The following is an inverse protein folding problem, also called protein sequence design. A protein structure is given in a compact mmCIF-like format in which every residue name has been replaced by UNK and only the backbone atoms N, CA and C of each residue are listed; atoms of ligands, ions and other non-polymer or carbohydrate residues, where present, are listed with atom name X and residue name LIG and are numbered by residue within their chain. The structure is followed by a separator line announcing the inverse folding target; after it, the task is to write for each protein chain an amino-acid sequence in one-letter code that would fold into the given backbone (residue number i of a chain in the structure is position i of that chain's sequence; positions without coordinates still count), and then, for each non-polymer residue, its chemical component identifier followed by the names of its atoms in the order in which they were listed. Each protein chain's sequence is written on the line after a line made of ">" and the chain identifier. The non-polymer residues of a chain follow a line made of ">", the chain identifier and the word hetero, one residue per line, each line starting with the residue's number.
data_IF_868022461847
#
_entry.id   IF_868022461847
#
_cell.length_a   1.000
_cell.length_b   1.000
_cell.length_c   1.000
_cell.angle_alpha   90.00
_cell.angle_beta   90.00
_cell.angle_gamma   90.00
#
_symmetry.space_group_name_H-M   'P 1'
#
loop_
_entity.id
_entity.type
_entity.pdbx_description
1 polymer ?
#
# COMPACT_ATOMS: atom_id res chain seq x y z
N UNK A 1 22.43 -1.22 13.43
CA UNK A 1 23.27 -2.69 13.00
C UNK A 1 22.92 -3.44 14.36
N UNK A 2 22.59 -3.21 15.58
CA UNK A 2 22.40 -4.41 16.43
C UNK A 2 21.23 -4.73 16.43
N UNK A 3 19.60 -3.89 16.02
CA UNK A 3 17.96 -4.26 15.70
C UNK A 3 18.14 -5.15 14.68
N UNK A 4 19.26 -5.00 13.37
CA UNK A 4 18.71 -6.06 11.94
C UNK A 4 18.66 -7.70 12.29
N UNK A 5 20.44 -7.13 13.47
CA UNK A 5 21.28 -8.49 13.76
C UNK A 5 20.18 -9.44 15.12
N UNK A 6 19.00 -8.88 16.08
CA UNK A 6 18.47 -9.55 16.24
C UNK A 6 16.90 -9.93 15.79
N UNK A 7 16.56 -9.02 14.71
CA UNK A 7 15.78 -9.87 13.41
C UNK A 7 16.03 -11.27 12.94
N UNK A 8 16.93 -10.69 12.83
CA UNK A 8 17.54 -11.91 11.76
C UNK A 8 17.86 -13.38 12.34
N UNK A 9 18.15 -13.01 13.98
CA UNK A 9 18.22 -14.23 14.71
C UNK A 9 16.90 -14.88 15.40
N UNK A 10 16.03 -14.36 15.26
CA UNK A 10 14.78 -14.73 15.29
C UNK A 10 13.84 -15.54 14.18
N UNK A 11 14.24 -14.97 13.11
CA UNK A 11 13.82 -15.57 11.76
C UNK A 11 14.94 -16.90 11.49
N UNK A 12 15.83 -16.61 11.76
CA UNK A 12 16.96 -18.48 11.86
C UNK A 12 15.97 -19.07 13.26
N UNK A 13 15.67 -19.11 14.36
CA UNK A 13 15.29 -19.42 15.29
C UNK A 13 13.82 -20.61 15.16
N UNK A 14 13.20 -19.56 14.20
CA UNK A 14 11.74 -20.26 13.48
C UNK A 14 11.79 -21.58 12.56
N UNK A 15 12.95 -21.62 11.75
CA UNK A 15 13.49 -22.64 10.41
C UNK A 15 14.38 -23.99 11.45
N UNK A 16 14.68 -23.69 12.83
CA UNK A 16 15.16 -25.07 13.37
C UNK A 16 14.22 -25.96 14.25
N UNK A 17 12.90 -25.61 14.37
CA UNK A 17 11.74 -26.48 14.72
C UNK A 17 10.94 -27.39 13.98
N UNK A 18 11.60 -27.38 12.53
CA UNK A 18 10.85 -27.93 11.38
C UNK A 18 11.15 -29.27 10.96
N UNK A 19 11.96 -30.20 12.22
CA UNK A 19 12.94 -31.48 11.67
C UNK A 19 12.04 -32.42 12.76
N UNK A 20 10.85 -32.50 13.07
CA UNK A 20 10.25 -33.33 13.81
C UNK A 20 10.00 -34.17 12.44
N UNK A 21 10.51 -35.57 11.98
CA UNK A 21 10.24 -37.05 11.49
C UNK A 21 9.10 -37.27 12.12
N UNK A 22 7.74 -37.12 11.59
CA UNK A 22 6.88 -38.30 12.50
C UNK A 22 6.93 -39.35 11.32
N UNK A 23 7.39 -40.51 11.76
CA UNK A 23 6.96 -41.81 11.03
C UNK A 23 5.77 -42.22 10.04
N UNK A 24 5.96 -41.99 8.95
CA UNK A 24 4.90 -42.00 7.67
C UNK A 24 4.20 -43.15 8.29
N UNK A 25 2.75 -43.09 8.49
CA UNK A 25 1.44 -44.20 9.01
C UNK A 25 1.34 -44.60 7.50
N UNK A 26 1.22 -46.14 7.04
CA UNK A 26 1.18 -46.42 6.11
C UNK A 26 0.00 -45.46 5.10
N UNK A 27 0.08 -45.04 4.38
CA UNK A 27 -1.26 -44.29 3.41
C UNK A 27 -1.82 -46.11 2.24
N UNK A 28 -2.99 -45.90 3.06
CA UNK A 28 -3.94 -46.20 2.19
C UNK A 28 -3.96 -45.82 0.39
N UNK A 29 -3.75 -46.18 0.35
CA UNK A 29 -3.81 -46.26 -1.53
C UNK A 29 -5.09 -46.34 -2.25
N UNK A 30 -5.81 -45.11 -1.66
CA UNK A 30 -6.85 -44.34 -2.12
C UNK A 30 -7.03 -44.54 -3.88
N UNK A 31 -7.74 -45.32 -4.52
CA UNK A 31 -7.95 -45.34 -5.83
C UNK A 31 -7.91 -43.81 -6.47
N UNK A 32 -7.62 -43.55 -7.22
CA UNK A 32 -7.43 -42.49 -7.89
C UNK A 32 -9.13 -41.99 -8.67
N UNK A 33 -10.04 -41.32 -8.24
CA UNK A 33 -11.18 -41.10 -8.24
C UNK A 33 -10.84 -40.20 -9.61
N UNK A 34 -10.98 -40.21 -10.90
CA UNK A 34 -11.01 -39.95 -11.79
C UNK A 34 -12.34 -38.51 -11.89
N UNK A 35 -11.58 -37.49 -10.79
CA UNK A 35 -12.51 -36.51 -11.28
C UNK A 35 -12.31 -35.65 -12.02
N UNK A 36 -13.17 -35.33 -13.18
CA UNK A 36 -12.67 -34.80 -14.11
C UNK A 36 -13.23 -32.97 -13.07
N UNK A 37 -11.86 -32.72 -13.13
CA UNK A 37 -11.79 -31.18 -12.35
C UNK A 37 -12.37 -30.35 -13.21
N UNK A 38 -13.02 -29.52 -12.40
CA UNK A 38 -13.84 -28.70 -12.90
C UNK A 38 -12.37 -27.20 -13.55
N UNK A 39 -12.64 -27.18 -15.30
CA UNK A 39 -11.71 -26.41 -15.77
C UNK A 39 -11.85 -25.02 -15.21
N UNK A 40 -11.70 -24.48 -14.64
CA UNK A 40 -11.55 -22.92 -14.66
C UNK A 40 -10.78 -21.96 -15.58
N UNK A 41 -11.40 -21.25 -15.98
CA UNK A 41 -10.44 -20.39 -17.21
C UNK A 41 -10.28 -19.08 -16.37
N UNK A 42 -11.02 -18.29 -15.83
CA UNK A 42 -11.34 -16.74 -14.82
C UNK A 42 -11.25 -16.90 -13.84
N UNK A 43 -10.77 -15.77 -12.69
CA UNK A 43 -10.50 -15.92 -11.51
C UNK A 43 -10.33 -13.98 -11.62
N UNK A 44 -11.60 -14.05 -10.84
CA UNK A 44 -11.93 -12.63 -10.17
C UNK A 44 -11.70 -12.01 -8.58
N UNK A 45 -10.71 -11.27 -8.11
CA UNK A 45 -10.40 -11.22 -6.84
C UNK A 45 -10.03 -9.61 -6.63
N UNK A 46 -10.73 -9.30 -5.28
CA UNK A 46 -10.60 -7.94 -4.70
C UNK A 46 -9.84 -8.46 -3.74
N UNK A 47 -8.97 -7.09 -3.14
CA UNK A 47 -7.91 -6.81 -1.89
C UNK A 47 -7.35 -5.76 -1.36
N UNK A 48 -6.93 -5.96 -0.14
CA UNK A 48 -6.12 -4.59 0.43
C UNK A 48 -4.59 -4.98 0.49
N UNK A 49 -3.66 -4.11 0.33
CA UNK A 49 -2.05 -4.09 0.55
C UNK A 49 -1.86 -3.08 1.34
N UNK A 50 -1.21 -3.06 2.25
CA UNK A 50 -0.31 -2.26 2.96
C UNK A 50 1.00 -2.49 2.70
N UNK A 51 1.60 -0.98 2.59
CA UNK A 51 3.05 -0.65 1.74
C UNK A 51 3.82 -0.31 3.18
N UNK A 52 5.26 -0.29 2.66
CA UNK A 52 6.06 0.16 3.94
C UNK A 52 6.06 1.99 3.66
N UNK A 53 5.13 2.39 2.87
CA UNK A 53 5.31 3.84 2.44
C UNK A 53 3.29 4.11 2.31
N UNK A 54 2.79 3.03 2.84
CA UNK A 54 0.99 3.47 2.56
C UNK A 54 0.32 2.45 2.57
N UNK A 55 -0.69 2.18 2.03
CA UNK A 55 -1.75 1.23 1.85
C UNK A 55 -2.91 1.66 0.78
N UNK A 56 -3.36 0.20 0.25
CA UNK A 56 -4.19 0.44 -1.26
C UNK A 56 -5.83 -0.65 -0.81
N UNK A 57 -6.00 -0.33 -2.07
CA UNK A 57 -7.03 -1.46 -2.67
C UNK A 57 -6.70 -2.02 -4.08
N UNK A 58 -6.90 -2.97 -4.49
CA UNK A 58 -6.96 -3.66 -5.55
C UNK A 58 -8.24 -4.38 -6.10
N UNK A 59 -8.27 -4.40 -7.67
CA UNK A 59 -9.11 -5.28 -8.08
C UNK A 59 -8.36 -5.99 -9.20
N UNK A 60 -8.63 -7.23 -9.43
CA UNK A 60 -7.60 -8.54 -10.23
C UNK A 60 -8.64 -9.38 -11.03
N UNK A 61 -8.53 -9.30 -12.19
CA UNK A 61 -9.11 -10.26 -12.94
C UNK A 61 -7.97 -11.16 -13.55
N UNK A 62 -7.63 -12.53 -13.31
CA UNK A 62 -6.70 -13.51 -14.18
C UNK A 62 -7.30 -14.29 -15.17
N UNK A 63 -6.63 -14.81 -16.26
CA UNK A 63 -7.24 -15.74 -17.07
C UNK A 63 -6.18 -16.80 -16.79
N UNK A 64 -6.64 -17.81 -16.48
CA UNK A 64 -5.50 -19.03 -16.55
C UNK A 64 -5.28 -19.38 -17.90
N UNK A 65 -4.07 -19.35 -18.25
CA UNK A 65 -3.41 -20.27 -19.83
C UNK A 65 -3.04 -21.45 -19.71
N UNK A 66 -2.58 -22.25 -18.77
CA UNK A 66 -2.45 -23.06 -18.18
C UNK A 66 -2.32 -23.64 -16.23
N UNK A 67 -2.16 -25.13 -16.38
CA UNK A 67 -2.17 -24.98 -14.67
C UNK A 67 -0.37 -24.46 -14.16
N UNK A 68 0.33 -23.88 -14.52
CA UNK A 68 1.77 -23.68 -14.25
C UNK A 68 1.72 -21.76 -14.64
N UNK A 69 0.88 -21.14 -15.69
CA UNK A 69 0.94 -20.04 -15.77
C UNK A 69 -0.50 -19.48 -16.28
N UNK A 70 -0.83 -18.12 -15.42
CA UNK A 70 -1.79 -17.48 -15.84
C UNK A 70 -0.88 -15.59 -16.17
N UNK A 71 -2.40 -15.36 -16.62
CA UNK A 71 -1.99 -13.73 -17.28
C UNK A 71 -3.15 -13.12 -16.37
N UNK A 72 -2.90 -11.90 -15.66
CA UNK A 72 -3.88 -11.15 -14.93
C UNK A 72 -3.83 -9.43 -15.02
N UNK A 73 -4.69 -8.75 -15.12
CA UNK A 73 -4.43 -7.54 -15.26
C UNK A 73 -5.52 -7.33 -13.34
N UNK A 74 -4.63 -5.92 -13.79
CA UNK A 74 -5.00 -5.41 -11.64
C UNK A 74 -5.50 -3.68 -11.91
N UNK A 75 -6.24 -3.07 -11.42
CA UNK A 75 -6.35 -2.15 -10.77
C UNK A 75 -6.28 -1.64 -9.41
N UNK A 76 -5.11 -0.59 -9.11
CA UNK A 76 -5.00 -0.49 -7.69
C UNK A 76 -5.64 0.84 -7.24
N UNK A 77 -5.63 1.40 -6.25
CA UNK A 77 -6.16 2.76 -5.62
C UNK A 77 -5.21 2.89 -4.40
N UNK A 78 -4.35 3.62 -4.34
CA UNK A 78 -3.29 3.79 -3.08
C UNK A 78 -3.11 4.95 -2.27
N UNK A 79 -2.86 5.19 -1.76
CA UNK A 79 -2.21 6.68 -0.92
C UNK A 79 -0.76 6.02 -0.43
N UNK A 80 0.03 6.91 -0.92
CA UNK A 80 2.11 7.23 -0.45
C UNK A 80 2.00 8.17 0.35
N UNK A 81 2.63 7.75 1.36
CA UNK A 81 3.45 8.38 2.35
C UNK A 81 4.76 8.87 2.25
N UNK A 82 5.74 10.01 2.34
CA UNK A 82 6.69 10.51 2.69
C UNK A 82 7.40 10.05 3.61
N UNK A 83 8.79 9.06 3.69
CA UNK A 83 9.50 8.79 4.91
C UNK A 83 9.07 9.56 6.01
N UNK A 84 9.67 11.10 5.94
CA UNK A 84 9.61 11.65 7.03
C UNK A 84 8.18 12.24 7.21
N UNK A 85 7.56 11.63 6.61
CA UNK A 85 6.35 12.62 7.19
C UNK A 85 5.80 11.91 8.93
N UNK A 86 6.10 13.18 9.44
CA UNK A 86 5.95 13.24 11.29
C UNK A 86 4.67 13.58 12.12
N UNK A 87 3.35 13.07 12.70
CA UNK A 87 2.15 13.45 13.10
C UNK A 87 2.87 14.63 14.03
N UNK A 88 2.12 15.47 14.08
CA UNK A 88 2.77 16.68 14.96
C UNK A 88 1.58 17.06 15.90
N UNK A 89 1.65 17.15 17.22
CA UNK A 89 0.38 17.65 18.15
C UNK A 89 -0.03 19.23 17.84
N UNK A 90 -0.82 19.80 17.50
CA UNK A 90 -1.41 21.29 17.73
C UNK A 90 -0.65 21.98 18.85
N UNK A 91 -0.42 22.55 18.86
CA UNK A 91 0.14 23.41 20.28
C UNK A 91 -0.78 24.31 21.08
N UNK A 92 -2.06 24.30 20.06
CA UNK A 92 -3.30 25.14 20.76
C UNK A 92 -4.61 23.74 21.08
N UNK A 93 -4.92 24.35 22.50
CA UNK A 93 -5.78 22.87 22.94
C UNK A 93 -7.58 23.64 22.72
N UNK A 94 -7.43 24.64 22.79
CA UNK A 94 -8.94 25.81 22.61
C UNK A 94 -8.41 26.67 22.23
N UNK A 95 -9.49 27.78 21.88
CA UNK A 95 -9.82 29.25 21.45
C UNK A 95 -9.99 29.71 19.85
N UNK A 96 -10.29 28.62 18.80
CA UNK A 96 -10.35 29.00 17.35
C UNK A 96 -11.94 28.33 17.38
N UNK A 97 -11.88 28.21 15.96
CA UNK A 97 -13.67 28.14 15.27
C UNK A 97 -13.54 26.65 15.39
N UNK A 98 -12.49 25.55 15.40
CA UNK A 98 -13.03 24.15 15.89
C UNK A 98 -11.88 23.64 16.22
N UNK A 99 -12.18 22.48 16.97
CA UNK A 99 -11.39 21.66 17.80
C UNK A 99 -9.98 21.58 17.27
N UNK A 100 -8.83 21.90 17.51
CA UNK A 100 -7.30 21.82 16.34
C UNK A 100 -7.00 19.87 16.40
N UNK A 101 -6.63 19.77 15.35
CA UNK A 101 -6.47 18.13 15.22
C UNK A 101 -4.79 18.13 14.44
N UNK A 102 -4.42 17.16 14.86
CA UNK A 102 -3.36 16.84 14.65
C UNK A 102 -2.74 16.79 13.13
N UNK A 103 -1.80 17.76 12.97
CA UNK A 103 -1.07 17.71 11.39
C UNK A 103 -0.05 17.05 11.21
N UNK A 104 0.56 17.19 9.65
CA UNK A 104 2.24 16.84 9.81
C UNK A 104 2.49 17.61 9.15
N UNK A 105 4.20 17.98 10.07
CA UNK A 105 4.69 19.41 10.46
C UNK A 105 5.48 19.42 8.76
N UNK A 106 5.59 20.33 8.17
CA UNK A 106 5.98 20.41 6.76
C UNK A 106 5.51 19.64 5.31
N UNK A 107 4.18 19.30 5.47
CA UNK A 107 3.68 18.54 4.57
C UNK A 107 3.23 19.70 3.50
N UNK A 108 3.27 19.21 2.22
CA UNK A 108 2.14 20.02 1.05
C UNK A 108 1.69 19.36 0.72
N UNK A 109 1.63 18.33 0.34
CA UNK A 109 0.95 17.43 -0.88
C UNK A 109 0.33 16.20 -0.22
N UNK A 110 -0.78 16.10 -0.59
CA UNK A 110 -0.81 13.57 -0.34
C UNK A 110 -0.89 13.17 -1.64
N UNK A 111 -0.07 12.37 -2.11
CA UNK A 111 -0.05 11.55 -2.86
C UNK A 111 -1.28 10.12 -3.17
N UNK A 112 -2.27 10.22 -3.79
CA UNK A 112 -2.72 9.50 -4.14
C UNK A 112 -2.67 9.02 -5.55
N UNK A 113 -2.76 7.25 -5.82
CA UNK A 113 -2.26 6.89 -7.11
C UNK A 113 -3.25 5.67 -7.45
N UNK A 114 -3.75 6.12 -8.67
CA UNK A 114 -4.40 4.96 -9.58
C UNK A 114 -3.51 4.14 -10.24
N UNK A 115 -3.54 3.00 -10.46
CA UNK A 115 -2.58 2.22 -11.34
C UNK A 115 -3.42 0.87 -11.55
N UNK A 116 -2.82 0.95 -13.02
CA UNK A 116 -3.65 0.09 -13.83
C UNK A 116 -1.96 -0.91 -14.58
N UNK A 117 -2.31 -2.60 -13.93
CA UNK A 117 -1.15 -3.23 -14.19
C UNK A 117 -1.26 -4.59 -15.38
N UNK A 118 -0.72 -5.20 -16.01
CA UNK A 118 -0.81 -6.43 -16.09
C UNK A 118 0.48 -6.98 -16.61
N UNK A 119 0.36 -8.40 -15.78
CA UNK A 119 1.05 -9.63 -15.32
C UNK A 119 1.08 -10.79 -15.76
N UNK A 120 1.89 -11.14 -15.51
CA UNK A 120 1.68 -12.83 -15.33
C UNK A 120 2.23 -13.51 -13.44
N UNK A 121 1.44 -14.75 -13.53
CA UNK A 121 1.83 -15.47 -12.08
C UNK A 121 2.12 -16.67 -12.88
N UNK A 122 3.39 -17.18 -12.37
CA UNK A 122 4.20 -18.62 -12.37
C UNK A 122 4.02 -19.27 -11.21
N UNK A 123 2.68 -20.17 -11.42
CA UNK A 123 3.02 -21.04 -10.67
C UNK A 123 4.33 -22.17 -10.03
N UNK A 124 4.70 -22.42 -8.82
CA UNK A 124 6.30 -22.52 -8.02
C UNK A 124 6.28 -23.85 -7.06
N UNK A 125 5.02 -23.82 -7.43
CA UNK A 125 4.57 -25.13 -5.93
C UNK A 125 2.40 -25.41 -5.91
N UNK A 126 2.64 -26.83 -7.09
CA UNK A 126 0.94 -27.06 -6.86
C UNK A 126 0.24 -27.50 -5.57
N UNK A 127 -0.58 -27.02 -5.15
CA UNK A 127 -1.56 -27.51 -3.88
C UNK A 127 -1.43 -29.05 -4.02
N UNK A 128 -0.88 -29.91 -2.67
CA UNK A 128 -1.26 -31.26 -2.37
C UNK A 128 -2.39 -31.50 -2.10
N UNK A 129 -3.55 -32.65 -2.93
CA UNK A 129 -4.72 -33.33 -2.96
C UNK A 129 -6.21 -32.66 -2.24
N UNK A 130 -5.70 -32.73 -0.70
CA UNK A 130 -6.56 -32.15 0.57
C UNK A 130 -5.87 -30.62 1.29
N UNK A 131 -5.25 -30.48 1.14
CA UNK A 131 -4.37 -29.54 2.32
C UNK A 131 -2.87 -29.08 1.99
N UNK A 132 -2.64 -27.88 1.57
CA UNK A 132 -1.44 -27.26 0.95
C UNK A 132 -1.84 -26.03 0.19
N UNK A 133 -0.08 -25.10 0.59
CA UNK A 133 -0.22 -23.82 0.15
C UNK A 133 0.17 -24.47 -1.36
N UNK A 134 -0.33 -23.21 -2.42
CA UNK A 134 -0.01 -23.53 -3.70
C UNK A 134 1.07 -21.87 -3.66
N UNK A 135 2.25 -22.28 -3.97
CA UNK A 135 3.20 -20.81 -3.81
C UNK A 135 3.61 -20.30 -5.57
N UNK A 136 3.53 -19.36 -5.97
CA UNK A 136 3.51 -18.72 -6.86
C UNK A 136 4.06 -17.36 -6.90
N UNK A 137 4.93 -17.40 -8.15
CA UNK A 137 5.34 -15.86 -8.84
C UNK A 137 4.74 -14.77 -9.06
N UNK A 138 4.42 -13.94 -8.47
CA UNK A 138 3.68 -12.96 -9.75
C UNK A 138 4.92 -11.18 -10.13
N UNK A 139 4.95 -11.17 -11.33
CA UNK A 139 4.97 -10.13 -11.73
C UNK A 139 4.47 -9.55 -12.29
N UNK A 140 4.07 -7.80 -12.13
CA UNK A 140 3.31 -7.06 -12.93
C UNK A 140 4.07 -5.51 -13.17
N UNK A 141 3.55 -4.55 -14.76
CA UNK A 141 4.71 -3.69 -15.05
C UNK A 141 3.10 -2.84 -15.36
N UNK A 142 2.96 -1.67 -15.56
CA UNK A 142 1.99 -0.85 -15.89
C UNK A 142 2.16 0.54 -16.01
N UNK A 143 0.88 1.43 -15.81
CA UNK A 143 0.78 2.84 -15.56
C UNK A 143 0.25 3.28 -14.71
N UNK A 144 0.65 4.17 -13.96
CA UNK A 144 0.15 4.86 -13.12
C UNK A 144 -0.36 6.36 -13.11
N UNK A 145 -1.39 6.87 -12.70
CA UNK A 145 -1.69 8.39 -12.79
C UNK A 145 -1.66 8.51 -11.14
N UNK A 146 -0.71 9.40 -10.59
CA UNK A 146 -0.68 9.95 -9.47
C UNK A 146 -1.36 11.60 -9.24
N UNK A 147 -2.30 11.11 -8.26
CA UNK A 147 -3.16 12.40 -8.51
C UNK A 147 -2.57 12.99 -6.96
N UNK A 148 -1.78 14.30 -7.23
CA UNK A 148 -0.96 15.31 -5.92
C UNK A 148 -1.88 15.93 -5.27
N UNK A 149 -2.50 15.57 -3.98
CA UNK A 149 -3.74 16.84 -3.21
C UNK A 149 -2.68 17.47 -2.66
N UNK A 150 -3.50 18.81 -2.61
CA UNK A 150 -2.98 20.18 -1.81
C UNK A 150 -3.14 19.72 0.01
N UNK A 151 -1.86 19.70 0.29
CA UNK A 151 -2.40 19.35 2.02
C UNK A 151 -2.04 20.98 2.98
N UNK A 152 -4.27 21.50 3.07
CA UNK A 152 -4.09 22.61 3.90
C UNK A 152 -4.46 22.54 5.19
N UNK A 153 -3.37 23.63 6.03
CA UNK A 153 -3.43 23.86 7.32
C UNK A 153 -4.78 25.17 7.81
N UNK A 154 -5.00 24.91 8.48
CA UNK A 154 -5.64 26.19 9.36
C UNK A 154 -4.20 27.10 9.91
N UNK A 155 -3.94 28.27 9.60
CA UNK A 155 -3.16 29.18 9.79
C UNK A 155 -3.81 30.22 10.82
N UNK A 156 -3.00 30.59 12.07
CA UNK A 156 -3.02 32.17 12.67
C UNK A 156 -2.48 32.87 11.67
N UNK A 157 -2.96 34.60 12.14
CA UNK A 157 -2.59 35.62 11.33
C UNK A 157 -3.09 36.40 12.47
N UNK A 158 -2.21 37.38 12.67
CA UNK A 158 -2.38 38.15 13.83
C UNK A 158 -1.30 38.51 15.30
N UNK A 159 -1.38 39.14 16.17
CA UNK A 159 -0.68 39.39 17.40
C UNK A 159 -1.63 38.86 18.19
N UNK A 160 -1.26 37.80 19.04
CA UNK A 160 -1.75 37.04 20.33
C UNK A 160 -1.53 37.94 21.64
N UNK A 161 -1.42 38.80 21.30
CA UNK A 161 -1.19 39.95 22.30
C UNK A 161 -2.56 41.14 21.81
N UNK A 162 -3.09 41.10 20.92
CA UNK A 162 -3.98 41.82 20.39
C UNK A 162 -5.41 41.43 19.77
N UNK A 163 -6.38 41.61 20.60
CA UNK A 163 -7.50 40.39 19.91
C UNK A 163 -8.35 40.44 18.76
N UNK A 164 -6.70 40.86 17.77
CA UNK A 164 -6.94 40.60 16.20
C UNK A 164 -6.51 39.15 15.47
N UNK A 165 -7.12 38.17 16.51
CA UNK A 165 -6.28 36.98 15.53
C UNK A 165 -7.20 36.28 14.23
N UNK A 166 -6.92 36.20 13.25
CA UNK A 166 -7.55 35.76 12.08
C UNK A 166 -7.20 34.83 11.68
N UNK A 167 -8.28 33.22 11.46
CA UNK A 167 -7.70 32.61 11.01
C UNK A 167 -7.79 31.65 9.72
N UNK A 168 -6.94 31.33 8.73
CA UNK A 168 -7.34 31.54 7.52
C UNK A 168 -6.91 30.06 6.86
N UNK A 169 -7.33 29.45 5.97
CA UNK A 169 -7.18 27.91 5.68
C UNK A 169 -6.13 28.29 4.02
N UNK A 170 -5.19 27.60 4.05
CA UNK A 170 -4.06 28.04 3.53
C UNK A 170 -3.48 26.49 2.65
N UNK A 171 -3.33 26.39 1.79
CA UNK A 171 -1.69 25.46 1.49
C UNK A 171 -0.47 26.19 1.46
N UNK A 172 0.01 25.74 0.82
CA UNK A 172 1.72 25.74 1.25
C UNK A 172 2.04 26.34 -0.26
N UNK A 173 2.76 27.64 0.32
CA UNK A 173 3.01 28.47 -1.05
C UNK A 173 4.09 28.91 -0.85
N UNK A 174 5.20 29.72 -2.11
CA UNK A 174 6.17 30.39 -1.65
C UNK A 174 6.64 31.87 -0.61
N UNK A 175 5.10 31.96 -0.65
CA UNK A 175 4.98 33.36 -0.37
C UNK A 175 4.22 33.31 1.61
N UNK A 176 3.83 31.96 1.61
CA UNK A 176 3.50 32.01 2.90
C UNK A 176 4.04 30.77 4.00
N UNK A 177 5.66 30.60 3.25
CA UNK A 177 6.39 29.52 3.63
C UNK A 177 6.67 29.34 5.18
N UNK A 178 7.16 30.87 5.61
CA UNK A 178 7.58 31.51 6.52
C UNK A 178 6.32 30.77 7.98
N UNK A 179 5.40 31.57 7.30
CA UNK A 179 3.77 30.82 8.53
C UNK A 179 3.56 29.68 8.35
N UNK A 180 3.58 28.58 7.37
CA UNK A 180 2.62 27.33 7.08
C UNK A 180 3.91 26.40 7.90
N UNK A 181 5.56 26.98 7.73
CA UNK A 181 6.92 26.22 8.70
C UNK A 181 6.75 26.87 10.34
N UNK A 182 5.97 27.47 10.44
CA UNK A 182 6.10 28.05 12.10
C UNK A 182 4.99 27.26 12.65
N UNK A 183 5.61 26.63 13.89
CA UNK A 183 4.39 25.83 14.67
C UNK A 183 3.51 26.63 15.63
N UNK A 184 3.85 27.50 15.84
CA UNK A 184 3.07 28.39 16.99
C UNK A 184 2.15 29.08 16.14
N UNK A 185 2.20 29.36 14.44
CA UNK A 185 1.15 29.48 13.85
C UNK A 185 0.38 28.90 13.41
N UNK A 186 0.38 27.43 13.20
CA UNK A 186 -0.10 26.60 13.22
C UNK A 186 -1.50 25.84 13.92
N UNK A 187 -2.77 26.19 13.87
CA UNK A 187 -3.67 25.93 14.52
C UNK A 187 -4.28 24.69 14.28
N UNK A 188 -4.60 24.17 13.14
CA UNK A 188 -5.22 22.83 13.15
C UNK A 188 -5.00 22.25 11.47
N UNK A 189 -5.05 20.57 11.08
CA UNK A 189 -5.57 20.59 9.99
C UNK A 189 -6.76 20.92 9.54
N UNK A 190 -7.15 21.39 7.93
CA UNK A 190 -7.90 21.90 7.47
C UNK A 190 -9.01 20.63 7.58
N UNK A 191 -8.71 19.62 7.03
CA UNK A 191 -9.75 18.54 6.63
C UNK A 191 -9.23 17.56 5.74
N UNK A 192 -9.66 16.33 5.39
CA UNK A 192 -9.25 15.58 4.58
C UNK A 192 -10.33 15.61 3.21
N UNK A 193 -11.09 16.54 3.20
CA UNK A 193 -11.97 16.67 1.69
C UNK A 193 -11.35 18.17 1.44
N UNK A 194 -10.48 19.17 2.35
CA UNK A 194 -10.38 20.66 1.56
C UNK A 194 -9.07 20.17 0.26
N UNK A 195 -8.65 20.75 -0.32
CA UNK A 195 -8.32 20.97 -1.67
C UNK A 195 -8.09 19.68 -2.71
N UNK A 196 -9.90 18.90 -2.36
CA UNK A 196 -9.84 17.84 -3.65
C UNK A 196 -9.92 17.99 -4.63
N UNK A 197 -10.51 19.35 -5.14
CA UNK A 197 -10.74 19.55 -6.70
C UNK A 197 -9.27 20.25 -7.26
N UNK A 198 -8.10 20.52 -6.30
CA UNK A 198 -7.05 21.37 -6.50
C UNK A 198 -6.15 19.96 -7.10
N UNK A 199 -6.64 18.93 -7.21
CA UNK A 199 -5.55 17.44 -7.33
C UNK A 199 -5.13 18.12 -8.60
N UNK A 200 -3.73 18.15 -8.97
CA UNK A 200 -2.32 17.75 -9.87
C UNK A 200 -2.40 16.52 -10.04
N UNK A 201 -2.83 15.99 -11.64
CA UNK A 201 -2.55 15.00 -12.08
C UNK A 201 -0.97 14.89 -12.43
N UNK A 202 0.04 13.24 -11.93
CA UNK A 202 1.33 13.05 -12.43
C UNK A 202 1.46 11.67 -12.92
N UNK A 203 1.73 11.84 -14.08
CA UNK A 203 1.90 10.76 -15.14
C UNK A 203 2.96 9.70 -14.51
N UNK A 204 2.94 8.56 -14.27
CA UNK A 204 3.91 7.46 -13.88
C UNK A 204 4.03 6.02 -14.60
N UNK A 205 5.22 5.38 -13.88
CA UNK A 205 4.84 3.78 -13.88
C UNK A 205 5.07 3.19 -13.23
N UNK A 206 4.45 1.76 -13.00
CA UNK A 206 4.83 0.75 -11.82
C UNK A 206 4.94 -0.60 -12.19
N UNK A 207 6.25 -0.92 -11.21
CA UNK A 207 6.08 -2.38 -11.38
C UNK A 207 6.20 -2.78 -10.00
N UNK A 208 6.00 -4.26 -10.02
CA UNK A 208 5.65 -4.95 -8.91
C UNK A 208 6.28 -6.81 -8.83
N UNK A 209 6.64 -7.25 -7.65
CA UNK A 209 7.16 -8.79 -8.11
C UNK A 209 6.87 -9.12 -6.71
N UNK A 210 6.49 -10.39 -6.65
CA UNK A 210 5.78 -11.13 -5.39
C UNK A 210 5.70 -12.38 -5.35
N UNK A 211 6.13 -12.85 -4.39
CA UNK A 211 5.43 -14.49 -3.92
C UNK A 211 4.10 -14.27 -3.51
N UNK A 212 2.97 -15.40 -3.89
CA UNK A 212 1.91 -15.67 -3.43
C UNK A 212 1.71 -16.52 -2.92
N UNK A 213 0.98 -16.54 -1.83
CA UNK A 213 0.69 -18.09 -1.24
C UNK A 213 -0.73 -18.42 -0.90
N UNK A 214 -1.15 -19.46 -1.74
CA UNK A 214 -2.74 -19.36 -1.91
C UNK A 214 -3.04 -20.49 -1.18
N UNK A 215 -3.67 -20.37 0.22
CA UNK A 215 -4.45 -21.61 0.74
C UNK A 215 -5.85 -22.10 1.10
N UNK A 216 -6.40 -21.50 -0.14
CA UNK A 216 -8.19 -21.36 -0.33
C UNK A 216 -8.24 -22.90 -0.31
N UNK A 217 -9.13 -23.49 1.00
CA UNK A 217 -9.97 -24.88 1.18
C UNK A 217 -10.34 -25.17 -0.07
N UNK A 218 -11.29 -24.77 -0.76
CA UNK A 218 -12.29 -25.14 -1.87
C UNK A 218 -11.38 -24.60 -3.05
N UNK A 219 -11.20 -25.01 -4.31
CA UNK A 219 -10.66 -24.63 -5.67
C UNK A 219 -11.65 -23.65 -6.24
N UNK A 220 -12.57 -23.47 -5.55
CA UNK A 220 -13.62 -22.07 -6.29
C UNK A 220 -13.12 -20.81 -5.30
N UNK A 221 -12.97 -20.71 -4.56
CA UNK A 221 -12.43 -19.60 -3.78
C UNK A 221 -10.64 -19.20 -3.65
N UNK A 222 -10.89 -18.21 -3.81
CA UNK A 222 -9.13 -17.88 -3.88
C UNK A 222 -9.08 -17.40 -2.28
N UNK A 223 -8.25 -17.05 -1.65
CA UNK A 223 -7.51 -16.79 -0.58
C UNK A 223 -6.56 -16.68 -0.68
N UNK A 224 -5.73 -15.59 -1.02
CA UNK A 224 -3.83 -15.57 -1.28
C UNK A 224 -3.48 -14.72 -0.49
N UNK A 225 -2.18 -14.55 0.32
CA UNK A 225 -1.93 -13.51 0.96
C UNK A 225 0.00 -13.08 -0.03
N UNK A 226 -0.07 -12.01 -0.08
CA UNK A 226 1.59 -12.32 -1.04
C UNK A 226 2.04 -11.06 -0.06
N UNK A 227 3.61 -11.08 -0.77
CA UNK A 227 4.39 -10.26 0.01
C UNK A 227 5.73 -10.08 -1.39
N UNK A 228 5.76 -8.92 -1.24
CA UNK A 228 6.83 -8.55 -2.67
C UNK A 228 7.22 -6.93 -2.53
N UNK A 229 7.85 -6.96 -3.59
CA UNK A 229 8.64 -5.62 -3.65
C UNK A 229 7.62 -4.56 -4.96
N UNK A 230 7.29 -3.15 -4.52
CA UNK A 230 6.59 -2.52 -5.69
C UNK A 230 7.50 -1.22 -5.92
N UNK A 231 7.71 -0.74 -7.12
CA UNK A 231 8.05 0.22 -7.06
C UNK A 231 7.32 1.27 -8.29
N UNK A 232 6.92 2.71 -7.67
CA UNK A 232 5.82 3.52 -8.32
C UNK A 232 7.09 4.75 -9.05
N UNK A 233 6.98 4.89 -9.80
CA UNK A 233 7.93 6.34 -10.51
C UNK A 233 6.92 7.57 -11.46
N UNK A 234 7.15 8.39 -11.40
CA UNK A 234 6.50 9.20 -11.86
C UNK A 234 7.82 10.46 -13.07
N UNK A 235 7.13 11.26 -13.73
CA UNK A 235 8.11 11.49 -14.84
C UNK A 235 8.58 12.88 -14.12
N UNK A 236 8.14 13.09 -12.97
CA UNK A 236 8.70 14.58 -12.06
C UNK A 236 8.44 14.07 -10.66
N UNK A 237 9.25 14.89 -9.78
CA UNK A 237 10.00 15.02 -8.23
C UNK A 237 8.49 15.23 -7.73
N UNK A 238 7.77 14.27 -6.86
CA UNK A 238 6.69 14.15 -6.32
C UNK A 238 6.61 15.42 -5.10
N UNK A 239 6.12 16.69 -5.22
CA UNK A 239 6.61 17.81 -4.07
C UNK A 239 5.53 17.24 -2.81
N UNK A 240 5.42 16.42 -1.67
CA UNK A 240 5.66 15.99 -0.92
C UNK A 240 5.79 17.03 0.50
N UNK A 241 6.45 17.06 0.48
CA UNK A 241 7.03 17.53 1.60
C UNK A 241 7.91 19.28 1.13
N UNK A 242 7.83 20.52 2.33
CA UNK A 242 8.65 21.48 2.31
C UNK A 242 9.93 21.24 2.68
N UNK A 243 10.08 20.84 3.75
CA UNK A 243 11.46 20.15 4.40
C UNK A 243 12.27 19.31 4.02
N UNK A 244 11.86 18.68 3.14
CA UNK A 244 12.80 17.09 3.16
C UNK A 244 12.41 16.99 1.23
N UNK A 245 13.91 16.52 1.15
CA UNK A 245 14.10 16.04 -0.62
C UNK A 245 12.91 15.62 -0.61
N UNK A 246 12.01 15.90 -2.10
CA UNK A 246 11.13 14.96 -3.04
C UNK A 246 11.73 14.27 -3.61
N UNK A 247 10.87 13.02 -4.05
CA UNK A 247 11.55 11.98 -4.91
C UNK A 247 10.77 11.65 -6.10
N UNK A 248 11.63 11.23 -7.09
CA UNK A 248 10.49 10.76 -8.48
C UNK A 248 9.88 9.33 -7.98
N UNK A 249 10.60 8.58 -7.50
CA UNK A 249 10.68 7.06 -7.15
C UNK A 249 10.40 6.47 -6.00
N UNK A 250 9.15 5.87 -5.75
CA UNK A 250 8.83 5.29 -4.68
C UNK A 250 9.07 4.04 -4.32
N UNK A 251 9.79 3.17 -4.10
CA UNK A 251 10.34 1.47 -3.91
C UNK A 251 9.65 1.47 -2.71
N UNK A 252 8.81 0.23 -2.51
CA UNK A 252 8.27 0.00 -0.73
C UNK A 252 8.41 -1.46 -0.93
N UNK A 253 8.28 -2.18 0.05
CA UNK A 253 7.90 -3.77 0.62
C UNK A 253 6.26 -3.47 0.68
N UNK A 254 5.64 -4.27 0.41
CA UNK A 254 4.11 -4.74 0.39
C UNK A 254 3.77 -6.16 1.22
N UNK A 255 2.95 -6.01 1.52
CA UNK A 255 1.99 -7.22 1.79
C UNK A 255 0.21 -7.12 1.53
N UNK A 256 0.18 -8.05 0.98
CA UNK A 256 -1.11 -8.00 0.79
C UNK A 256 -1.99 -9.27 0.89
N UNK A 257 -3.20 -8.89 1.38
CA UNK A 257 -4.62 -10.31 0.95
C UNK A 257 -5.33 -10.10 -0.23
N UNK A 258 -5.68 -11.40 -0.67
CA UNK A 258 -6.69 -11.68 -1.80
C UNK A 258 -8.10 -12.38 -1.57
N UNK A 259 -8.91 -11.92 -1.84
CA UNK A 259 -9.94 -13.03 -2.00
C UNK A 259 -10.97 -12.66 -3.24
N UNK A 260 -11.50 -14.00 -3.56
CA UNK A 260 -12.18 -14.05 -5.26
C UNK A 260 -12.65 -15.25 -5.22
N UNK A 261 -13.13 -15.85 -6.40
CA UNK A 261 -13.44 -16.93 -7.02
C UNK A 261 -12.97 -16.94 -8.44
N UNK A 262 -13.30 -18.43 -8.51
CA UNK A 262 -12.90 -19.05 -10.16
C UNK A 262 -13.88 -19.47 -10.80
N UNK A 263 -14.12 -19.26 -11.84
CA UNK A 263 -14.98 -19.43 -12.81
C UNK A 263 -14.89 -20.24 -14.03
#
# INVERSE_FOLDING_TARGET
>A
MRKIAIILLLLAGVCANAQTVVPAKPQKIYKKQDNKGILYFEESSFGALYKTNGWGFFYNKTKIIHATKKKFWEIEFNKTKHEKETKTESVFTQGGPITPKNYYYGKINSLYTISYRKGYTKVLTEKSLRSGVEISLNTSYGVSLGLVKPYELMLIYGDQTTDNITFKTEKYSSLNASTFLDQNSIYSYAGTWQGFFDMKPMPGATARIGLAFDWATFDDNITTMEIGLNVDGYLLNVPLMAVAKNHQVFPAMYVSMRFGNRK
#
